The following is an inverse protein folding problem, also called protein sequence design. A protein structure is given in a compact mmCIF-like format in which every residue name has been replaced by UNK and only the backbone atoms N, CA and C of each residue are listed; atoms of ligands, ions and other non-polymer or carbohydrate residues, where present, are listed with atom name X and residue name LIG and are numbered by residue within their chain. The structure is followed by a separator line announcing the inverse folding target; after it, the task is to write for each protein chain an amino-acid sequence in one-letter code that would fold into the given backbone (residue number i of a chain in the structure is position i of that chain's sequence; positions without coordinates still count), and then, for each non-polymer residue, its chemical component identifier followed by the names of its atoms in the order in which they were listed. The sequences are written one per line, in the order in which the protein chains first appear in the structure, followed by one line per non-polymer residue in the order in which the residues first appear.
data_IF_967613409733
#
_entry.id   IF_967613409733
#
_cell.length_a   1.000
_cell.length_b   1.000
_cell.length_c   1.000
_cell.angle_alpha   90.00
_cell.angle_beta   90.00
_cell.angle_gamma   90.00
#
_symmetry.space_group_name_H-M   'P 1'
#
loop_
_entity.id
_entity.type
_entity.pdbx_description
1 polymer ?
#
# COMPACT_ATOMS: atom_id res chain seq x y z
N UNK A 1 -12.26 69.79 -7.39
CA UNK A 1 -10.88 69.19 -6.74
C UNK A 1 -10.55 67.83 -7.82
N UNK A 2 -9.61 68.21 -8.63
CA UNK A 2 -9.07 67.11 -9.70
C UNK A 2 -8.12 66.59 -9.01
N UNK A 3 -8.93 65.08 -9.09
CA UNK A 3 -7.32 64.17 -8.32
C UNK A 3 -6.74 63.57 -9.87
N UNK A 4 -5.12 63.92 -9.82
CA UNK A 4 -4.11 63.51 -10.58
C UNK A 4 -4.38 62.10 -11.19
N UNK A 5 -4.96 61.86 -12.44
CA UNK A 5 -4.78 60.87 -13.08
C UNK A 5 -3.67 60.34 -13.38
N UNK A 6 -2.42 60.47 -12.95
CA UNK A 6 -1.63 60.01 -13.11
C UNK A 6 -0.85 58.91 -12.38
N UNK A 7 -1.27 59.64 -10.67
CA UNK A 7 -1.03 58.98 -9.91
C UNK A 7 -1.90 57.06 -9.86
N UNK A 8 -3.38 57.49 -10.33
CA UNK A 8 -3.80 56.21 -10.79
C UNK A 8 -3.11 55.07 -11.29
N UNK A 9 -2.80 55.74 -12.50
CA UNK A 9 -1.99 54.83 -13.82
C UNK A 9 -0.62 54.19 -12.91
N UNK A 10 0.28 55.26 -11.92
CA UNK A 10 1.53 54.30 -11.31
C UNK A 10 0.80 53.25 -10.59
N UNK A 11 -0.11 53.59 -9.79
CA UNK A 11 -0.20 52.70 -8.98
C UNK A 11 -0.66 51.39 -9.40
N UNK A 12 -1.63 51.61 -10.81
CA UNK A 12 -1.71 50.11 -11.49
C UNK A 12 -0.97 49.51 -11.78
N UNK A 13 0.08 50.06 -12.45
CA UNK A 13 1.10 49.69 -12.81
C UNK A 13 2.31 48.75 -11.96
N UNK A 14 2.07 49.50 -10.92
CA UNK A 14 2.98 48.75 -10.00
C UNK A 14 2.17 47.78 -9.08
N UNK A 15 1.25 47.69 -9.06
CA UNK A 15 0.22 46.38 -8.63
C UNK A 15 0.29 45.59 -9.93
N UNK A 16 0.52 45.55 -10.94
CA UNK A 16 0.30 44.28 -12.12
C UNK A 16 2.17 44.24 -11.99
N UNK A 17 2.72 44.81 -11.62
CA UNK A 17 4.33 44.78 -11.93
C UNK A 17 4.29 43.61 -10.60
N UNK A 18 3.86 44.00 -9.20
CA UNK A 18 3.82 42.94 -8.22
C UNK A 18 2.94 42.12 -8.28
N UNK A 19 2.16 41.88 -9.49
CA UNK A 19 1.59 40.62 -9.34
C UNK A 19 2.10 39.51 -9.96
N UNK A 20 3.24 40.01 -11.31
CA UNK A 20 3.90 39.52 -12.17
C UNK A 20 4.89 38.70 -11.53
N UNK A 21 5.49 39.54 -10.38
CA UNK A 21 6.63 38.92 -9.86
C UNK A 21 6.22 37.74 -8.74
N UNK A 22 5.35 37.82 -8.39
CA UNK A 22 4.47 36.72 -6.78
C UNK A 22 4.10 35.61 -8.73
N UNK A 23 3.36 36.15 -9.33
CA UNK A 23 3.29 34.87 -9.96
C UNK A 23 4.08 34.24 -10.58
N UNK A 24 5.20 35.07 -11.20
CA UNK A 24 6.79 34.23 -11.85
C UNK A 24 7.42 33.39 -10.54
N UNK A 25 7.32 33.85 -9.40
CA UNK A 25 8.09 33.57 -8.09
C UNK A 25 6.98 31.92 -7.79
N UNK A 26 5.95 31.99 -7.74
CA UNK A 26 5.17 31.12 -7.71
C UNK A 26 5.28 29.98 -8.18
N UNK A 27 5.20 30.02 -9.82
CA UNK A 27 5.23 29.40 -10.47
C UNK A 27 6.69 28.49 -10.67
N UNK A 28 8.17 29.55 -10.14
CA UNK A 28 9.25 29.13 -10.10
C UNK A 28 9.16 27.69 -9.22
N UNK A 29 8.67 28.29 -8.13
CA UNK A 29 8.58 27.37 -6.91
C UNK A 29 7.82 25.69 -7.07
N UNK A 30 6.91 26.01 -8.03
CA UNK A 30 6.12 25.23 -8.19
C UNK A 30 6.38 24.10 -8.82
N UNK A 31 7.45 24.62 -10.29
CA UNK A 31 8.10 23.93 -11.28
C UNK A 31 9.69 23.36 -9.98
N UNK A 32 9.73 23.83 -9.61
CA UNK A 32 11.37 23.43 -8.56
C UNK A 32 10.46 21.88 -7.57
N UNK A 33 9.38 22.69 -7.22
CA UNK A 33 8.60 21.49 -5.73
C UNK A 33 8.53 20.31 -6.76
N UNK A 34 8.13 19.99 -8.24
CA UNK A 34 7.68 19.40 -8.81
C UNK A 34 8.70 18.44 -9.38
N UNK A 35 9.91 19.55 -9.90
CA UNK A 35 10.85 18.58 -10.37
C UNK A 35 11.83 17.92 -9.36
N UNK A 36 11.85 18.08 -8.32
CA UNK A 36 12.58 17.60 -6.98
C UNK A 36 11.62 16.46 -6.61
N UNK A 37 10.24 16.38 -6.08
CA UNK A 37 9.90 15.50 -6.42
C UNK A 37 9.46 14.47 -7.58
N UNK A 38 9.62 14.71 -8.45
CA UNK A 38 9.54 13.66 -9.62
C UNK A 38 10.86 12.95 -9.46
N UNK A 39 12.30 13.61 -9.60
CA UNK A 39 13.54 12.83 -9.39
C UNK A 39 13.79 12.23 -8.25
N UNK A 40 13.24 12.62 -6.80
CA UNK A 40 13.38 12.04 -5.90
C UNK A 40 12.43 10.75 -5.75
N UNK A 41 11.39 10.90 -6.27
CA UNK A 41 10.52 9.58 -6.44
C UNK A 41 10.68 8.40 -7.68
N UNK A 42 11.11 9.07 -8.65
CA UNK A 42 12.28 8.18 -9.66
C UNK A 42 13.48 7.55 -8.91
N UNK A 43 14.29 7.82 -7.72
CA UNK A 43 15.16 6.98 -7.54
C UNK A 43 14.78 6.57 -6.12
N UNK A 44 13.49 6.83 -5.56
CA UNK A 44 13.07 5.88 -4.98
C UNK A 44 12.86 4.33 -5.54
N UNK A 45 11.64 4.84 -6.49
CA UNK A 45 11.30 3.65 -7.29
C UNK A 45 12.70 2.54 -7.66
N UNK A 46 13.84 2.97 -8.40
CA UNK A 46 14.96 2.95 -8.53
C UNK A 46 15.28 1.72 -7.27
N UNK A 47 15.44 2.17 -6.44
CA UNK A 47 15.97 1.87 -4.98
C UNK A 47 15.00 0.66 -4.70
N UNK A 48 13.86 0.84 -4.61
CA UNK A 48 12.87 -0.66 -4.59
C UNK A 48 12.87 -1.53 -5.44
N UNK A 49 12.69 -1.38 -6.59
CA UNK A 49 13.10 -2.14 -7.37
C UNK A 49 14.23 -3.14 -7.11
N UNK A 50 15.38 -2.26 -7.18
CA UNK A 50 16.48 -3.06 -7.09
C UNK A 50 16.60 -3.77 -5.35
N UNK A 51 16.18 -3.40 -4.52
CA UNK A 51 15.73 -4.01 -3.35
C UNK A 51 14.86 -4.67 -3.18
N UNK A 52 14.01 -4.83 -3.67
CA UNK A 52 12.78 -6.09 -4.58
C UNK A 52 13.53 -7.39 -5.05
N UNK A 53 14.44 -6.97 -6.03
CA UNK A 53 15.06 -8.21 -6.92
C UNK A 53 16.26 -8.76 -5.72
N UNK A 54 16.51 -8.15 -4.85
CA UNK A 54 17.69 -8.51 -3.78
C UNK A 54 16.99 -9.64 -3.05
N UNK A 55 15.83 -8.75 -2.20
CA UNK A 55 14.85 -9.52 -1.32
C UNK A 55 14.81 -11.15 -2.10
N UNK A 56 14.29 -11.14 -3.32
CA UNK A 56 13.82 -12.25 -4.25
C UNK A 56 14.84 -13.22 -4.23
N UNK A 57 15.92 -12.58 -5.04
CA UNK A 57 17.22 -13.64 -4.82
C UNK A 57 17.48 -14.11 -2.82
N UNK A 58 17.38 -13.39 -2.36
CA UNK A 58 17.82 -13.53 -1.05
C UNK A 58 17.06 -15.10 -0.20
N UNK A 59 15.58 -14.43 -0.61
CA UNK A 59 14.75 -15.59 -0.46
C UNK A 59 14.81 -16.94 -1.10
N UNK A 60 15.25 -17.33 -2.52
CA UNK A 60 15.28 -18.09 -2.99
C UNK A 60 16.59 -19.08 -2.34
N UNK A 61 17.83 -18.95 -2.18
CA UNK A 61 18.97 -18.91 -1.26
C UNK A 61 18.28 -19.57 0.24
N UNK A 62 17.47 -18.74 1.19
CA UNK A 62 16.91 -18.78 2.17
C UNK A 62 16.15 -20.32 2.22
N UNK A 63 15.38 -20.41 0.97
CA UNK A 63 14.92 -21.86 0.45
C UNK A 63 15.30 -23.02 0.31
N UNK A 64 16.18 -23.27 -1.03
CA UNK A 64 17.38 -23.49 -0.84
C UNK A 64 18.12 -24.31 0.07
N UNK A 65 18.59 -23.11 1.02
CA UNK A 65 19.36 -23.88 2.56
C UNK A 65 17.89 -24.00 3.65
N UNK A 66 16.79 -24.27 3.42
CA UNK A 66 16.44 -24.33 4.59
C UNK A 66 16.34 -25.24 5.39
N UNK A 67 16.35 -26.51 5.19
CA UNK A 67 17.09 -27.78 5.95
C UNK A 67 18.07 -27.11 6.78
N UNK A 68 19.15 -27.21 6.45
CA UNK A 68 20.57 -26.73 6.61
C UNK A 68 19.87 -25.61 7.89
N UNK A 69 19.80 -24.55 7.49
CA UNK A 69 19.51 -23.11 8.21
C UNK A 69 18.77 -23.93 9.82
N UNK A 70 17.60 -24.48 9.70
CA UNK A 70 16.59 -25.06 10.36
C UNK A 70 17.51 -25.77 11.41
N UNK A 71 18.37 -26.49 10.96
CA UNK A 71 19.18 -28.21 11.57
C UNK A 71 20.01 -26.47 12.55
N UNK A 72 21.10 -25.90 12.07
CA UNK A 72 21.72 -24.78 12.73
C UNK A 72 20.71 -23.88 13.76
N UNK A 73 19.81 -23.33 13.95
CA UNK A 73 18.81 -22.90 14.54
C UNK A 73 18.74 -23.82 15.99
N UNK A 74 18.44 -25.02 15.75
CA UNK A 74 17.84 -26.09 16.69
C UNK A 74 19.53 -26.29 17.36
N UNK A 75 20.36 -26.43 16.48
CA UNK A 75 21.57 -26.91 17.30
C UNK A 75 21.75 -25.95 18.45
N UNK A 76 21.79 -24.51 17.77
CA UNK A 76 22.28 -23.58 18.67
C UNK A 76 21.18 -23.41 20.09
N UNK A 77 20.23 -23.61 20.19
CA UNK A 77 19.25 -23.69 20.91
C UNK A 77 19.22 -24.73 21.75
N UNK A 78 19.88 -26.03 21.67
CA UNK A 78 20.06 -27.18 22.60
C UNK A 78 21.46 -26.85 23.34
N UNK A 79 22.42 -26.26 22.17
CA UNK A 79 23.92 -25.86 23.13
C UNK A 79 23.43 -24.56 23.86
N UNK A 80 22.80 -23.76 24.12
CA UNK A 80 22.30 -22.67 24.94
C UNK A 80 21.31 -23.54 25.92
N UNK A 81 20.54 -23.96 25.55
CA UNK A 81 19.48 -23.97 27.10
C UNK A 81 19.14 -25.53 27.48
N UNK A 82 18.94 -25.74 28.65
CA UNK A 82 18.34 -27.01 28.92
C UNK A 82 17.24 -27.84 28.42
N UNK A 83 17.60 -29.16 27.71
CA UNK A 83 16.72 -30.30 27.03
C UNK A 83 15.13 -29.87 27.10
N UNK A 84 14.96 -29.58 27.90
CA UNK A 84 13.41 -29.13 28.32
C UNK A 84 12.77 -28.14 27.85
N UNK A 85 13.82 -26.33 28.41
CA UNK A 85 13.17 -25.27 27.75
C UNK A 85 14.00 -25.42 25.76
N UNK A 86 14.61 -26.05 25.75
CA UNK A 86 15.08 -25.54 24.29
C UNK A 86 13.68 -26.59 23.45
N UNK A 87 13.29 -27.85 24.02
CA UNK A 87 12.30 -28.58 23.26
C UNK A 87 10.92 -27.31 23.38
N UNK A 88 10.62 -26.51 24.30
CA UNK A 88 9.66 -25.65 24.78
C UNK A 88 9.87 -24.41 23.52
N UNK A 89 10.78 -23.98 23.63
CA UNK A 89 11.44 -22.91 22.42
C UNK A 89 10.97 -23.68 21.26
N UNK A 90 11.49 -24.32 20.57
CA UNK A 90 11.49 -25.09 19.45
C UNK A 90 10.28 -25.58 19.17
N UNK A 91 9.02 -25.75 19.89
CA UNK A 91 7.97 -26.38 19.45
C UNK A 91 6.95 -24.46 19.72
N UNK A 92 7.32 -23.81 20.33
CA UNK A 92 7.00 -22.26 20.45
C UNK A 92 7.32 -21.94 18.93
N UNK A 93 8.62 -21.89 18.25
CA UNK A 93 8.58 -21.39 16.89
C UNK A 93 7.98 -22.31 15.58
N UNK A 94 8.16 -23.69 16.04
CA UNK A 94 7.39 -24.28 15.12
C UNK A 94 5.85 -23.79 14.91
N UNK A 95 5.34 -23.75 16.16
CA UNK A 95 4.07 -23.34 16.26
C UNK A 95 3.64 -21.90 15.20
N UNK A 96 4.74 -21.31 15.86
CA UNK A 96 4.32 -19.61 14.99
C UNK A 96 4.44 -19.70 13.87
N UNK A 97 5.87 -20.60 13.13
CA UNK A 97 6.16 -20.42 11.83
C UNK A 97 4.63 -21.10 11.11
N UNK A 98 4.20 -22.12 11.82
CA UNK A 98 2.92 -23.15 11.39
C UNK A 98 1.50 -21.52 10.93
N UNK A 99 1.23 -20.93 11.93
CA UNK A 99 0.23 -20.11 12.32
C UNK A 99 0.21 -18.67 11.14
N UNK A 100 1.75 -18.46 11.00
CA UNK A 100 2.29 -17.64 10.18
C UNK A 100 2.27 -17.73 8.66
N UNK A 101 2.56 -19.20 8.43
CA UNK A 101 2.75 -19.69 6.64
C UNK A 101 0.95 -19.62 6.33
N UNK A 102 0.26 -20.59 7.42
CA UNK A 102 -1.35 -20.40 7.18
C UNK A 102 -1.92 -19.40 6.79
N UNK A 103 -1.54 -18.02 7.78
CA UNK A 103 -2.12 -17.06 7.67
C UNK A 103 -1.53 -16.27 6.16
N UNK A 104 -0.63 -15.83 6.01
CA UNK A 104 -0.28 -15.89 4.82
C UNK A 104 -0.46 -16.68 3.79
N UNK A 105 -0.60 -17.33 3.17
CA UNK A 105 -0.96 -18.43 2.32
C UNK A 105 -2.81 -18.25 2.49
N UNK A 106 -3.37 -17.76 3.25
CA UNK A 106 -5.01 -17.36 3.03
C UNK A 106 -4.70 -15.88 2.83
N UNK A 107 -4.10 -15.27 3.17
CA UNK A 107 -4.00 -13.75 2.43
C UNK A 107 -3.52 -13.73 1.39
N UNK A 108 -2.83 -14.54 0.75
CA UNK A 108 -2.33 -14.54 -0.74
C UNK A 108 -3.56 -15.04 -1.29
N UNK A 109 -4.81 -15.97 -1.28
CA UNK A 109 -5.61 -16.63 -1.83
C UNK A 109 -6.91 -15.51 -1.82
N UNK A 110 -7.00 -14.13 -0.42
CA UNK A 110 -7.90 -13.86 -0.12
C UNK A 110 -7.67 -12.53 -1.49
N UNK A 111 -5.99 -12.32 -1.35
CA UNK A 111 -5.79 -10.63 -1.97
C UNK A 111 -6.33 -11.22 -3.47
N UNK A 112 -5.92 -12.26 -4.16
CA UNK A 112 -5.74 -12.93 -5.18
C UNK A 112 -7.13 -12.62 -5.76
N UNK A 113 -7.99 -12.95 -4.76
CA UNK A 113 -9.95 -13.03 -4.87
C UNK A 113 -10.60 -11.58 -4.92
N UNK A 114 -10.07 -10.54 -4.29
CA UNK A 114 -10.40 -9.22 -3.90
C UNK A 114 -9.79 -8.42 -5.06
N UNK A 115 -8.40 -8.43 -5.28
CA UNK A 115 -7.87 -8.00 -6.77
C UNK A 115 -9.31 -8.54 -8.09
N UNK A 116 -9.05 -9.98 -8.21
CA UNK A 116 -10.18 -10.61 -9.21
C UNK A 116 -11.50 -9.80 -9.41
N UNK A 117 -12.14 -9.78 -8.15
CA UNK A 117 -13.27 -9.11 -7.61
C UNK A 117 -13.92 -7.56 -8.47
N UNK A 118 -12.42 -6.80 -7.99
CA UNK A 118 -12.32 -5.45 -8.30
C UNK A 118 -11.99 -5.30 -10.03
N UNK A 119 -11.48 -6.25 -10.29
CA UNK A 119 -11.21 -6.14 -11.78
C UNK A 119 -13.03 -6.11 -12.76
N UNK A 120 -13.08 -7.62 -12.14
CA UNK A 120 -14.65 -7.84 -13.08
C UNK A 120 -15.45 -7.38 -12.81
N UNK A 121 -15.94 -6.75 -11.38
CA UNK A 121 -16.86 -5.47 -10.69
C UNK A 121 -16.92 -4.21 -11.69
N UNK A 122 -15.46 -3.99 -11.78
CA UNK A 122 -14.81 -2.90 -12.84
C UNK A 122 -15.79 -2.79 -14.16
N UNK A 123 -15.14 -3.90 -14.73
CA UNK A 123 -15.51 -4.42 -16.46
C UNK A 123 -16.77 -4.57 -16.29
N UNK A 124 -18.16 -5.12 -15.29
CA UNK A 124 -18.99 -5.02 -15.16
C UNK A 124 -19.58 -3.60 -15.62
N UNK A 125 -19.21 -2.73 -14.16
CA UNK A 125 -19.81 -1.34 -14.62
C UNK A 125 -19.10 -1.10 -15.79
N UNK A 126 -17.97 -0.63 -16.44
CA UNK A 126 -18.03 -0.20 -17.44
C UNK A 126 -18.80 -0.30 -19.11
N UNK A 127 -19.86 -1.52 -18.68
CA UNK A 127 -20.65 -1.10 -19.59
C UNK A 127 -22.05 -0.13 -19.77
N UNK A 128 -22.11 0.23 -18.56
CA UNK A 128 -22.87 1.13 -18.34
C UNK A 128 -22.39 2.57 -18.60
N UNK A 129 -21.03 2.38 -19.59
CA UNK A 129 -20.50 3.62 -19.95
C UNK A 129 -20.27 5.22 -18.56
N UNK A 130 -19.03 3.85 -17.81
CA UNK A 130 -18.98 4.58 -17.11
C UNK A 130 -17.11 5.24 -17.34
N UNK A 131 -16.37 6.07 -17.49
CA UNK A 131 -15.38 6.52 -17.90
C UNK A 131 -14.20 5.94 -17.36
N UNK A 132 -13.29 5.86 -17.56
CA UNK A 132 -11.89 5.22 -17.06
C UNK A 132 -11.90 3.47 -16.72
N UNK A 133 -13.54 2.87 -16.22
CA UNK A 133 -13.50 1.58 -15.83
C UNK A 133 -12.62 0.54 -16.62
N UNK A 134 -13.16 0.33 -18.06
CA UNK A 134 -12.30 -0.84 -18.67
C UNK A 134 -11.40 -0.44 -19.04
N UNK A 135 -10.23 0.94 -19.05
CA UNK A 135 -9.12 1.29 -19.15
C UNK A 135 -8.07 1.36 -17.56
N UNK A 136 -8.59 1.00 -16.53
CA UNK A 136 -8.01 1.30 -15.65
C UNK A 136 -8.49 -0.11 -14.57
N UNK A 137 -9.48 -0.82 -15.08
CA UNK A 137 -9.80 -2.22 -13.87
C UNK A 137 -8.85 -2.81 -13.93
N UNK A 138 -7.70 -3.09 -14.47
CA UNK A 138 -6.74 -4.27 -14.66
C UNK A 138 -5.76 -3.70 -14.02
N UNK A 139 -5.17 -2.44 -14.09
CA UNK A 139 -4.38 -1.67 -13.42
C UNK A 139 -4.84 -2.05 -11.34
N UNK A 140 -6.32 -0.83 -11.41
CA UNK A 140 -6.65 -1.04 -10.08
C UNK A 140 -7.06 -2.11 -9.46
N UNK A 141 -7.57 -3.44 -10.04
CA UNK A 141 -7.54 -4.65 -9.64
C UNK A 141 -5.81 -5.51 -9.51
N UNK A 142 -5.02 -5.27 -9.79
CA UNK A 142 -3.98 -5.48 -9.37
C UNK A 142 -3.30 -4.74 -8.59
N UNK A 143 -3.42 -3.61 -7.88
CA UNK A 143 -2.89 -2.53 -7.11
C UNK A 143 -3.37 -2.74 -5.87
N UNK A 144 -5.26 -3.13 -6.14
CA UNK A 144 -5.93 -3.31 -5.08
C UNK A 144 -5.74 -4.56 -4.49
N UNK A 145 -5.65 -5.77 -5.08
CA UNK A 145 -4.95 -7.19 -5.17
C UNK A 145 -3.62 -7.13 -4.26
N UNK A 146 -3.20 -6.47 -5.04
CA UNK A 146 -1.34 -6.58 -3.73
C UNK A 146 -1.72 -5.89 -2.75
N UNK A 147 -2.06 -4.87 -2.60
CA UNK A 147 -2.02 -3.82 -1.57
C UNK A 147 -2.90 -4.32 -0.31
N UNK A 148 -4.18 -5.64 -0.46
CA UNK A 148 -4.95 -6.40 0.40
C UNK A 148 -3.97 -6.78 1.27
N UNK A 149 -3.25 -7.48 0.66
CA UNK A 149 -2.23 -8.11 1.45
C UNK A 149 -1.56 -7.96 2.89
N UNK A 150 -1.73 -6.61 2.68
CA UNK A 150 -1.33 -6.04 4.27
C UNK A 150 -2.42 -5.38 4.93
N UNK A 151 -2.34 -6.38 5.90
CA UNK A 151 -3.88 -6.67 7.12
C UNK A 151 -4.17 -5.05 7.23
N UNK A 152 -5.63 -4.83 7.28
CA UNK A 152 -5.94 -3.65 7.46
C UNK A 152 -5.61 -1.92 6.80
N UNK A 153 -4.70 -2.15 6.04
CA UNK A 153 -4.00 -1.08 5.51
C UNK A 153 -4.29 -0.73 4.15
N UNK A 154 -4.37 -2.00 3.74
CA UNK A 154 -4.33 -2.51 2.15
C UNK A 154 -5.18 -2.09 1.46
N UNK A 155 -6.52 -1.58 1.76
CA UNK A 155 -7.80 -1.51 1.32
C UNK A 155 -7.69 0.36 1.13
N UNK A 156 -6.77 0.80 2.21
CA UNK A 156 -6.51 2.55 1.91
C UNK A 156 -5.19 2.69 0.78
N UNK A 157 -4.44 1.92 0.64
CA UNK A 157 -3.16 1.94 0.36
C UNK A 157 -3.71 1.72 -1.26
N UNK A 158 -4.50 0.60 -1.40
CA UNK A 158 -4.89 0.10 -2.90
C UNK A 158 -6.19 1.33 -3.13
N UNK A 159 -7.17 1.71 -2.39
CA UNK A 159 -8.66 2.22 -2.65
C UNK A 159 -8.18 3.36 -3.05
N UNK A 160 -7.38 4.70 -2.06
CA UNK A 160 -6.72 6.11 -2.40
C UNK A 160 -6.53 6.08 -3.69
N UNK A 161 -5.49 5.51 -4.02
CA UNK A 161 -4.56 6.07 -5.28
C UNK A 161 -5.91 5.70 -6.15
N UNK A 162 -6.25 4.59 -6.39
CA UNK A 162 -7.43 4.25 -7.39
C UNK A 162 -8.27 5.05 -7.84
N UNK A 163 -9.07 6.03 -6.76
CA UNK A 163 -10.23 6.61 -6.69
C UNK A 163 -9.51 8.27 -6.85
N UNK A 164 -7.91 8.46 -6.98
CA UNK A 164 -7.69 9.49 -7.35
C UNK A 164 -7.28 9.36 -8.57
N UNK A 165 -6.90 8.06 -9.51
CA UNK A 165 -6.58 7.91 -10.69
C UNK A 165 -7.65 8.20 -11.31
N UNK A 166 -9.14 7.34 -10.96
CA UNK A 166 -10.05 7.57 -11.54
C UNK A 166 -10.77 8.93 -11.84
N UNK A 167 -10.62 9.83 -10.62
CA UNK A 167 -10.95 11.37 -10.86
C UNK A 167 -10.27 11.83 -12.01
N UNK A 168 -9.23 11.51 -12.57
CA UNK A 168 -8.96 12.15 -14.02
C UNK A 168 -9.70 11.75 -14.75
N UNK A 169 -10.43 10.77 -14.63
CA UNK A 169 -11.45 10.44 -16.27
C UNK A 169 -12.76 11.45 -15.93
N UNK A 170 -13.59 11.39 -14.16
CA UNK A 170 -14.59 12.03 -13.79
C UNK A 170 -14.45 12.08 -12.56
N UNK A 171 -15.47 12.51 -11.79
CA UNK A 171 -15.10 12.95 -10.16
C UNK A 171 -16.95 11.70 -10.16
N UNK A 172 -17.54 11.71 -11.39
CA UNK A 172 -18.42 10.26 -10.88
C UNK A 172 -17.45 8.95 -10.80
N UNK A 173 -16.86 8.50 -11.52
CA UNK A 173 -16.28 7.56 -11.70
C UNK A 173 -15.23 7.42 -10.69
N UNK A 174 -14.89 8.27 -10.13
CA UNK A 174 -14.38 8.34 -8.99
C UNK A 174 -15.30 7.40 -7.49
N UNK A 175 -16.33 8.59 -7.58
CA UNK A 175 -17.28 8.32 -6.31
C UNK A 175 -18.54 6.77 -6.42
N UNK A 176 -17.95 6.31 -7.69
CA UNK A 176 -18.78 5.51 -8.04
C UNK A 176 -18.01 3.87 -7.67
N UNK A 177 -16.39 4.07 -7.78
CA UNK A 177 -15.54 3.41 -7.23
C UNK A 177 -14.90 3.68 -5.89
N UNK A 178 -15.27 4.71 -5.39
CA UNK A 178 -15.36 4.43 -3.80
C UNK A 178 -16.60 4.21 -3.02
N UNK A 179 -17.47 3.63 -3.80
CA UNK A 179 -18.45 3.17 -3.20
C UNK A 179 -18.54 1.54 -3.18
N UNK A 180 -18.27 1.10 -4.49
CA UNK A 180 -17.76 -0.31 -5.29
C UNK A 180 -16.46 -0.74 -3.86
N UNK A 181 -15.54 0.32 -3.74
CA UNK A 181 -14.52 -0.44 -3.02
C UNK A 181 -14.74 -0.42 -1.65
N UNK A 182 -15.78 0.20 -1.19
CA UNK A 182 -16.44 -0.14 0.20
C UNK A 182 -17.63 -1.36 0.18
N UNK A 183 -17.84 -1.42 -0.95
CA UNK A 183 -18.76 -3.01 -1.08
C UNK A 183 -17.70 -3.89 -0.65
N UNK A 184 -17.04 -4.16 -1.35
CA UNK A 184 -15.69 -5.31 -1.85
C UNK A 184 -15.04 -5.18 -0.14
N UNK A 185 -14.79 -4.25 0.55
CA UNK A 185 -14.53 -3.89 1.89
C UNK A 185 -15.09 -5.03 2.58
N UNK A 186 -16.45 -4.96 2.61
CA UNK A 186 -17.60 -5.15 3.63
C UNK A 186 -18.05 -7.11 3.39
N UNK A 187 -17.61 -7.28 2.07
CA UNK A 187 -17.64 -8.82 1.13
C UNK A 187 -16.59 -9.33 1.55
N UNK A 188 -14.90 -8.87 1.58
CA UNK A 188 -14.28 -9.14 2.42
C UNK A 188 -13.98 -9.63 3.58
N UNK A 189 -14.13 -8.40 4.54
CA UNK A 189 -14.37 -8.89 6.09
C UNK A 189 -15.42 -9.59 6.70
N UNK A 190 -16.76 -9.30 6.05
CA UNK A 190 -17.78 -10.26 6.47
C UNK A 190 -17.87 -11.93 5.48
N UNK A 191 -17.17 -12.03 4.77
CA UNK A 191 -17.67 -13.24 4.47
C UNK A 191 -16.54 -13.59 3.67
N UNK A 192 -15.57 -13.06 2.98
CA UNK A 192 -14.04 -13.88 1.79
C UNK A 192 -13.40 -14.11 3.28
N UNK A 193 -12.77 -13.39 3.41
CA UNK A 193 -11.67 -13.27 4.83
C UNK A 193 -12.15 -14.29 6.21
N UNK A 194 -13.01 -14.34 6.62
CA UNK A 194 -13.21 -15.59 7.35
C UNK A 194 -13.18 -16.99 7.05
N UNK A 195 -13.97 -16.77 5.47
CA UNK A 195 -14.00 -18.26 4.86
C UNK A 195 -12.39 -18.72 4.09
N UNK A 196 -11.67 -17.84 4.12
CA UNK A 196 -10.13 -18.18 3.83
C UNK A 196 -9.63 -18.13 4.76
N UNK A 197 -9.17 -17.21 5.62
CA UNK A 197 -8.61 -17.16 6.82
C UNK A 197 -8.55 -18.14 8.03
N UNK A 198 -10.29 -18.00 8.34
CA UNK A 198 -10.78 -18.56 9.11
C UNK A 198 -10.28 -18.48 10.50
N UNK A 199 -10.38 -19.06 11.73
CA UNK A 199 -9.50 -19.19 12.78
C UNK A 199 -8.07 -19.44 13.15
N UNK A 200 -7.12 -18.80 11.62
CA UNK A 200 -6.30 -19.29 11.45
C UNK A 200 -5.12 -18.42 12.41
N UNK A 201 -5.11 -17.14 12.81
CA UNK A 201 -4.59 -17.02 14.01
C UNK A 201 -4.93 -17.08 15.88
N UNK A 202 -5.91 -17.60 15.65
CA UNK A 202 -6.40 -17.55 17.32
C UNK A 202 -6.41 -16.44 18.20
N UNK A 203 -6.16 -15.21 17.52
CA UNK A 203 -5.92 -14.15 18.15
C UNK A 203 -7.05 -12.81 17.83
N UNK A 204 -7.43 -12.18 18.97
CA UNK A 204 -8.10 -11.40 18.74
C UNK A 204 -7.82 -10.33 18.13
N UNK A 205 -8.12 -9.61 16.96
CA UNK A 205 -8.25 -8.35 15.87
C UNK A 205 -6.58 -7.12 16.88
N UNK A 206 -7.31 -6.74 18.44
CA UNK A 206 -6.24 -5.62 18.96
C UNK A 206 -5.13 -6.07 19.17
N UNK A 207 -4.64 -7.74 19.28
CA UNK A 207 -3.30 -8.14 19.16
C UNK A 207 -2.25 -8.51 18.16
N UNK A 208 -3.10 -8.49 16.97
CA UNK A 208 -2.74 -8.46 15.51
C UNK A 208 -1.93 -6.69 15.42
N UNK A 209 -3.06 -6.15 16.05
CA UNK A 209 -2.68 -4.13 15.68
C UNK A 209 -1.67 -3.98 16.41
N UNK A 210 -1.56 -4.26 17.77
CA UNK A 210 -0.86 -4.26 18.66
C UNK A 210 0.39 -4.97 18.09
N UNK A 211 0.34 -6.02 17.34
CA UNK A 211 2.02 -6.62 17.43
C UNK A 211 2.11 -5.69 15.30
N UNK A 212 1.84 -5.52 14.94
CA UNK A 212 1.97 -4.90 14.00
C UNK A 212 2.60 -3.33 14.29
N UNK A 213 1.59 -2.63 14.94
CA UNK A 213 2.48 -1.50 15.38
C UNK A 213 3.82 -1.52 16.46
N UNK A 214 3.98 -2.67 17.33
CA UNK A 214 4.97 -2.97 18.40
C UNK A 214 6.43 -3.50 17.05
N UNK A 215 6.22 -4.32 16.55
CA UNK A 215 7.01 -4.61 15.29
C UNK A 215 7.67 -3.66 14.15
N UNK A 216 6.51 -2.87 13.85
CA UNK A 216 6.98 -1.64 13.04
C UNK A 216 7.71 -0.85 13.44
N UNK A 217 7.61 -0.41 15.14
CA UNK A 217 8.08 0.75 15.81
C UNK A 217 9.84 -0.01 15.78
N UNK A 218 9.85 -1.38 16.06
CA UNK A 218 11.27 -1.77 16.69
C UNK A 218 12.17 -1.95 15.21
N UNK A 219 11.51 -2.70 14.29
CA UNK A 219 12.12 -3.13 13.14
C UNK A 219 12.10 -2.28 11.91
N UNK A 220 11.19 -1.42 11.99
CA UNK A 220 10.64 -0.38 10.81
C UNK A 220 9.60 -1.23 10.28
N UNK A 221 9.20 -0.33 9.33
CA UNK A 221 8.30 -0.82 8.04
C UNK A 221 8.93 -1.53 7.27
N UNK A 222 8.62 -3.00 6.91
CA UNK A 222 9.07 -3.55 5.93
C UNK A 222 9.08 -3.37 4.41
#
# INVERSE_FOLDING_TARGET
AAKHPELQLDYLIKSISNADSTIQEFLGEFISKLTTTIVVTGVSIIKFVFNFIVAIIVSIYLLIDKKMQSRGIKRTIYAIFDEERANKICAVIKRSIHIFSNFFDGKMIDSLIIGALTFVSMMIISLFGVPGFSNCALLVGIVVGITNMIPYFGPFLGGIPSILLLCIYSLNSALIFAILIIIIQQLDGNLIGPKILGNSTGLRPLWIIFAITLGGWIAGIP
#
